data_IF_978700833532
#
_entry.id   IF_978700833532
#
_cell.length_a   1.000
_cell.length_b   1.000
_cell.length_c   1.000
_cell.angle_alpha   90.00
_cell.angle_beta   90.00
_cell.angle_gamma   90.00
#
_symmetry.space_group_name_H-M   'P 1'
#
loop_
_entity.id
_entity.type
_entity.pdbx_description
1 polymer ?
#
# COMPACT_ATOMS: atom_id res chain seq x y z
N UNK A 1 -21.23 1.33 -27.38
CA UNK A 1 -21.89 2.14 -26.53
C UNK A 1 -20.49 2.82 -25.82
N UNK A 2 -20.68 4.21 -25.58
CA UNK A 2 -19.59 5.07 -25.11
C UNK A 2 -19.09 4.69 -23.72
N UNK A 3 -18.22 4.21 -23.24
CA UNK A 3 -17.55 4.00 -22.37
C UNK A 3 -17.55 4.94 -21.26
N UNK A 4 -18.92 4.79 -19.56
CA UNK A 4 -19.29 5.09 -19.18
C UNK A 4 -18.60 5.13 -17.54
N UNK A 5 -18.41 4.32 -17.15
CA UNK A 5 -17.99 4.06 -15.58
C UNK A 5 -16.25 4.08 -15.36
N UNK A 6 -16.39 4.76 -14.29
CA UNK A 6 -14.61 4.97 -13.55
C UNK A 6 -14.78 4.17 -12.39
N UNK A 7 -14.08 3.24 -11.87
CA UNK A 7 -14.02 2.67 -11.13
C UNK A 7 -12.85 2.79 -10.06
N UNK A 8 -12.61 3.17 -8.60
CA UNK A 8 -11.51 3.54 -7.69
C UNK A 8 -11.92 2.49 -7.19
N UNK A 9 -10.14 1.80 -6.83
CA UNK A 9 -9.92 0.55 -5.97
C UNK A 9 -8.88 1.14 -5.02
N UNK A 10 -9.41 1.11 -3.17
CA UNK A 10 -8.40 0.99 -2.73
C UNK A 10 -7.98 -0.49 -1.82
N UNK A 11 -7.02 -1.06 -1.78
CA UNK A 11 -6.73 -2.22 -1.52
C UNK A 11 -5.78 -1.63 0.05
N UNK A 12 -6.79 -2.22 1.09
CA UNK A 12 -5.96 -2.13 2.23
C UNK A 12 -5.97 -3.12 2.94
N UNK A 13 -5.14 -3.66 4.28
CA UNK A 13 -4.56 -4.82 4.44
C UNK A 13 -6.09 -5.78 5.03
N UNK A 14 -7.30 -5.32 5.46
CA UNK A 14 -8.16 -6.15 5.66
C UNK A 14 -9.37 -6.10 4.73
N UNK A 15 -9.73 -4.71 4.18
CA UNK A 15 -10.34 -4.75 3.27
C UNK A 15 -9.82 -4.05 1.98
N UNK A 16 -10.86 -3.88 1.04
CA UNK A 16 -10.83 -3.32 -0.35
C UNK A 16 -11.66 -2.30 -0.51
N UNK A 17 -11.68 -1.05 -0.52
CA UNK A 17 -12.95 -0.58 -0.99
C UNK A 17 -13.11 -0.23 -2.64
N UNK A 18 -14.51 0.20 -3.18
CA UNK A 18 -14.13 0.49 -4.43
C UNK A 18 -15.65 1.56 -4.70
N UNK A 19 -14.99 2.40 -5.40
CA UNK A 19 -16.35 3.28 -5.50
C UNK A 19 -16.40 3.63 -7.56
N UNK A 20 -17.07 3.44 -7.24
CA UNK A 20 -17.87 3.65 -9.42
C UNK A 20 -18.31 4.92 -9.50
N UNK A 21 -17.94 5.94 -10.22
CA UNK A 21 -18.67 7.23 -10.75
C UNK A 21 -19.14 6.77 -12.17
N UNK A 22 -20.61 6.89 -12.76
CA UNK A 22 -21.20 7.40 -13.72
C UNK A 22 -21.09 8.64 -14.15
N UNK A 23 -20.22 8.72 -15.56
CA UNK A 23 -19.50 9.99 -15.45
C UNK A 23 -20.91 10.28 -16.31
N UNK A 24 -22.13 10.00 -16.61
CA UNK A 24 -23.33 10.85 -17.72
C UNK A 24 -23.88 11.53 -16.52
N UNK A 25 -23.86 10.88 -15.52
CA UNK A 25 -24.69 11.37 -14.17
C UNK A 25 -24.32 11.76 -13.22
N UNK A 26 -23.29 11.76 -13.11
CA UNK A 26 -22.35 12.03 -11.65
C UNK A 26 -22.23 11.45 -10.47
N UNK A 27 -23.20 9.96 -10.89
CA UNK A 27 -23.82 9.22 -9.59
C UNK A 27 -22.34 8.34 -8.84
N UNK A 28 -22.41 8.52 -7.61
CA UNK A 28 -21.10 7.46 -6.77
C UNK A 28 -22.22 6.43 -6.39
N UNK A 29 -21.38 4.90 -7.00
CA UNK A 29 -21.88 4.04 -5.96
C UNK A 29 -20.43 3.37 -5.41
N UNK A 30 -20.43 3.01 -4.04
CA UNK A 30 -19.30 2.22 -3.21
C UNK A 30 -20.11 0.80 -2.81
N UNK A 31 -18.58 -0.11 -2.63
CA UNK A 31 -19.07 -0.99 -2.56
C UNK A 31 -17.04 -1.64 -1.54
N UNK A 32 -17.54 -2.73 -0.67
CA UNK A 32 -16.53 -3.06 0.13
C UNK A 32 -16.25 -4.70 0.01
N UNK A 33 -15.29 -5.40 0.05
CA UNK A 33 -14.97 -6.39 -0.09
C UNK A 33 -13.49 -6.56 0.77
N UNK A 34 -13.60 -7.82 1.60
CA UNK A 34 -12.13 -8.44 2.49
C UNK A 34 -11.36 -8.60 0.78
N UNK A 35 -10.07 -8.02 1.55
CA UNK A 35 -9.11 -8.17 0.72
C UNK A 35 -8.53 -9.36 1.05
N UNK A 36 -7.57 -10.35 0.15
CA UNK A 36 -7.32 -11.46 -0.38
C UNK A 36 -5.65 -11.63 0.01
N UNK A 37 -4.98 -11.50 0.88
CA UNK A 37 -3.84 -11.10 1.35
C UNK A 37 -2.76 -11.86 0.66
N UNK A 38 -3.24 -13.42 0.28
CA UNK A 38 -1.80 -14.44 -1.01
C UNK A 38 -2.26 -13.67 -1.79
N UNK A 39 -3.37 -13.30 -2.28
CA UNK A 39 -3.38 -12.34 -4.01
C UNK A 39 -4.81 -11.65 -3.65
N UNK A 40 -4.01 -10.02 -3.90
CA UNK A 40 -5.24 -9.27 -3.51
C UNK A 40 -6.00 -8.68 -4.83
N UNK A 41 -5.55 -9.87 -6.10
CA UNK A 41 -6.46 -9.43 -7.52
C UNK A 41 -7.48 -10.32 -7.67
N UNK A 42 -7.72 -10.84 -6.58
CA UNK A 42 -9.11 -11.54 -6.35
C UNK A 42 -10.15 -11.09 -5.98
N UNK A 43 -9.50 -10.18 -4.80
CA UNK A 43 -10.19 -9.77 -3.79
C UNK A 43 -10.62 -8.19 -4.72
N UNK A 44 -10.36 -7.78 -5.36
CA UNK A 44 -10.13 -6.47 -6.80
C UNK A 44 -11.29 -7.33 -7.65
N UNK A 45 -10.81 -8.20 -8.28
CA UNK A 45 -11.91 -8.76 -9.29
C UNK A 45 -13.32 -8.78 -8.66
N UNK A 46 -13.45 -9.67 -7.81
CA UNK A 46 -14.76 -9.60 -6.97
C UNK A 46 -15.14 -8.62 -6.74
N UNK A 47 -14.69 -7.47 -6.22
CA UNK A 47 -15.52 -6.42 -5.55
C UNK A 47 -15.58 -5.70 -7.09
N UNK A 48 -14.79 -5.22 -8.04
CA UNK A 48 -15.60 -4.97 -9.26
C UNK A 48 -16.17 -5.72 -9.87
N UNK A 49 -16.42 -7.27 -10.08
CA UNK A 49 -17.89 -7.91 -10.74
C UNK A 49 -19.62 -7.11 -9.98
N UNK A 50 -18.94 -7.16 -8.41
CA UNK A 50 -19.85 -7.02 -7.68
C UNK A 50 -20.56 -5.70 -7.64
N UNK A 51 -19.73 -4.62 -7.52
CA UNK A 51 -20.38 -3.21 -7.70
C UNK A 51 -20.99 -3.31 -9.39
N UNK A 52 -20.10 -3.24 -10.12
CA UNK A 52 -20.77 -3.49 -11.90
C UNK A 52 -21.88 -4.12 -11.85
N UNK A 53 -22.28 -5.43 -11.06
CA UNK A 53 -23.50 -6.21 -10.98
C UNK A 53 -24.52 -5.63 -10.26
N UNK A 54 -24.43 -4.63 -8.61
CA UNK A 54 -25.67 -4.13 -8.12
C UNK A 54 -25.80 -2.54 -9.52
N UNK A 55 -25.00 -2.32 -9.84
CA UNK A 55 -25.59 -0.94 -10.45
C UNK A 55 -25.86 -1.25 -12.62
N UNK A 56 -26.23 -2.77 -12.83
CA UNK A 56 -26.35 -2.83 -13.79
C UNK A 56 -25.61 -2.83 -15.20
N UNK A 57 -24.22 -2.35 -14.61
CA UNK A 57 -23.21 -1.94 -15.68
C UNK A 57 -22.60 -3.37 -16.25
N UNK A 58 -21.86 -3.39 -16.85
CA UNK A 58 -21.16 -4.53 -17.82
C UNK A 58 -19.40 -4.31 -17.73
N UNK A 59 -18.82 -4.62 -17.86
CA UNK A 59 -17.56 -4.29 -18.07
C UNK A 59 -17.39 -3.83 -19.05
N UNK A 60 -17.50 -4.22 -20.53
CA UNK A 60 -17.11 -3.04 -21.19
C UNK A 60 -17.27 -1.35 -21.30
N UNK A 61 -18.83 -1.01 -20.54
CA UNK A 61 -18.83 0.18 -19.91
C UNK A 61 -17.71 0.89 -19.13
N UNK A 62 -16.71 0.34 -18.80
CA UNK A 62 -15.75 0.57 -17.79
C UNK A 62 -14.38 1.47 -18.57
N UNK A 63 -14.22 2.63 -18.61
CA UNK A 63 -13.31 3.38 -19.29
C UNK A 63 -12.09 3.58 -18.46
N UNK A 64 -11.86 3.42 -17.09
CA UNK A 64 -11.02 3.36 -16.27
C UNK A 64 -10.90 2.63 -15.48
N UNK A 65 -9.97 1.56 -14.46
CA UNK A 65 -9.90 1.53 -13.18
C UNK A 65 -8.39 1.96 -12.87
N UNK A 66 -8.76 2.69 -11.69
CA UNK A 66 -7.48 3.79 -10.93
C UNK A 66 -7.21 2.53 -9.31
N UNK A 67 -6.35 1.86 -9.23
CA UNK A 67 -6.45 0.86 -7.97
C UNK A 67 -4.90 2.02 -6.90
N UNK A 68 -5.07 2.24 -5.95
CA UNK A 68 -4.22 2.42 -4.72
C UNK A 68 -4.00 1.45 -4.10
N UNK A 69 -2.76 1.34 -3.18
CA UNK A 69 -2.17 0.43 -2.56
C UNK A 69 -1.61 0.56 -1.55
N UNK A 70 -2.20 0.61 -0.35
CA UNK A 70 -0.99 0.70 0.87
C UNK A 70 -0.01 -0.59 1.38
N UNK A 71 -0.20 -1.42 0.38
CA UNK A 71 0.66 -2.55 0.98
C UNK A 71 1.98 -2.42 1.60
N UNK A 72 2.41 -1.67 0.94
CA UNK A 72 3.99 -1.56 0.78
C UNK A 72 4.20 -0.82 2.25
N UNK A 73 3.35 -0.05 2.71
CA UNK A 73 3.68 0.90 3.77
C UNK A 73 2.97 -0.09 5.07
N UNK A 74 2.05 -1.09 4.84
CA UNK A 74 1.58 -1.97 5.82
C UNK A 74 2.80 -3.01 5.93
N UNK A 75 3.41 -3.31 4.82
CA UNK A 75 4.71 -4.31 5.06
C UNK A 75 6.17 -3.63 5.99
N UNK A 76 5.97 -2.57 5.51
CA UNK A 76 7.06 -1.70 6.53
C UNK A 76 6.64 -1.91 7.88
N UNK A 77 5.09 -1.17 8.21
CA UNK A 77 4.67 -0.53 9.34
C UNK A 77 4.90 -2.14 10.11
N UNK A 78 4.42 -3.33 9.19
CA UNK A 78 4.10 -4.34 10.49
C UNK A 78 5.58 -4.98 10.17
N UNK A 79 6.85 -5.11 9.38
CA UNK A 79 8.27 -5.17 9.63
C UNK A 79 8.06 -6.43 8.60
N UNK A 80 7.25 -6.47 7.71
CA UNK A 80 6.73 -8.18 6.68
C UNK A 80 7.41 -7.88 5.62
N UNK A 81 8.45 -8.54 5.22
CA UNK A 81 8.55 -8.38 3.78
C UNK A 81 10.18 -10.03 3.51
N UNK A 82 10.52 -9.55 2.41
CA UNK A 82 12.19 -10.36 2.44
C UNK A 82 13.22 -10.05 3.28
N UNK A 83 14.04 -11.30 3.66
CA UNK A 83 15.13 -10.67 4.60
C UNK A 83 15.84 -9.72 3.54
N UNK A 84 16.42 -8.72 3.65
CA UNK A 84 17.27 -7.94 3.47
C UNK A 84 18.32 -7.35 3.81
N UNK A 85 19.30 -7.21 2.91
CA UNK A 85 20.83 -7.11 3.73
C UNK A 85 21.17 -5.50 2.97
N UNK A 86 21.82 -4.67 3.79
CA UNK A 86 22.79 -3.13 3.47
C UNK A 86 24.02 -3.27 2.69
N UNK A 87 24.24 -2.77 1.93
CA UNK A 87 25.84 -2.87 1.63
C UNK A 87 25.78 -1.08 1.26
N UNK A 88 26.98 -0.98 2.22
CA UNK A 88 27.22 0.67 2.48
C UNK A 88 29.05 0.32 2.09
N UNK A 89 29.21 1.58 1.79
CA UNK A 89 31.07 2.02 1.80
C UNK A 89 31.38 1.57 3.71
N UNK A 90 32.67 1.40 3.91
CA UNK A 90 33.11 1.07 5.01
C UNK A 90 33.36 1.89 5.70
N UNK A 91 32.98 2.19 7.05
CA UNK A 91 32.86 3.24 7.83
C UNK A 91 31.69 4.09 7.77
N UNK A 92 30.20 3.73 7.20
CA UNK A 92 28.93 3.57 6.87
C UNK A 92 28.18 2.79 7.31
N UNK A 93 28.48 1.97 8.69
CA UNK A 93 27.99 1.24 8.75
C UNK A 93 26.68 1.55 9.83
N UNK A 94 26.57 2.30 9.99
CA UNK A 94 25.68 3.45 11.10
C UNK A 94 24.93 4.19 10.50
N UNK A 95 24.73 4.34 9.27
CA UNK A 95 24.03 5.36 8.40
C UNK A 95 22.31 4.94 9.15
N UNK A 96 21.69 4.07 9.37
CA UNK A 96 20.47 4.08 9.22
C UNK A 96 19.95 3.85 10.39
N UNK A 97 21.43 3.97 11.80
CA UNK A 97 21.00 4.29 12.93
C UNK A 97 20.87 5.85 13.77
N UNK A 98 22.48 6.19 12.64
CA UNK A 98 22.32 7.46 12.95
C UNK A 98 21.26 8.57 12.29
N UNK A 99 20.54 7.78 10.83
CA UNK A 99 19.38 8.81 10.23
C UNK A 99 19.45 10.07 9.91
N UNK A 100 18.79 10.81 10.52
CA UNK A 100 19.01 12.40 10.29
C UNK A 100 19.43 12.82 11.61
N UNK A 101 19.72 12.41 12.56
CA UNK A 101 20.05 12.97 13.89
C UNK A 101 18.67 13.69 14.60
N UNK A 102 17.23 13.78 14.05
CA UNK A 102 16.15 14.22 14.58
C UNK A 102 15.45 13.64 15.37
N UNK A 103 15.71 14.42 16.76
CA UNK A 103 14.67 14.02 18.30
C UNK A 103 13.45 14.77 18.13
N UNK A 104 12.57 13.70 18.07
CA UNK A 104 11.28 14.32 18.72
C UNK A 104 10.80 14.73 19.82
N UNK A 105 12.20 14.22 20.91
CA UNK A 105 12.23 15.05 22.10
C UNK A 105 13.75 15.17 22.76
N UNK A 106 14.40 16.79 22.67
CA UNK A 106 15.18 17.12 22.69
C UNK A 106 16.03 16.52 24.37
N UNK A 107 15.25 16.58 25.14
CA UNK A 107 15.44 16.70 26.56
C UNK A 107 14.88 15.22 26.94
N UNK A 108 14.20 14.47 26.43
CA UNK A 108 14.05 12.74 26.92
C UNK A 108 15.67 12.20 26.84
N UNK A 109 16.02 11.59 28.01
CA UNK A 109 17.43 11.01 27.95
C UNK A 109 17.04 9.51 27.36
N UNK A 110 15.87 9.03 27.93
CA UNK A 110 15.54 7.88 27.28
C UNK A 110 14.90 7.51 26.21
N UNK A 111 14.57 8.27 25.30
CA UNK A 111 14.51 8.27 24.28
C UNK A 111 14.36 7.01 23.34
N UNK A 112 13.49 6.69 22.65
CA UNK A 112 13.91 5.56 22.16
C UNK A 112 13.61 5.55 20.91
N UNK A 113 14.37 5.61 19.85
CA UNK A 113 14.60 5.51 18.25
C UNK A 113 14.07 4.77 17.77
N UNK A 114 13.53 4.93 16.69
CA UNK A 114 12.78 3.57 15.78
C UNK A 114 13.46 2.55 15.46
N UNK A 115 13.58 1.41 15.24
CA UNK A 115 14.35 -0.05 15.35
C UNK A 115 14.77 0.63 13.82
N UNK A 116 15.93 0.23 12.63
CA UNK A 116 16.46 0.29 11.79
C UNK A 116 15.39 -1.20 10.88
N UNK A 117 15.14 -0.92 9.45
CA UNK A 117 14.24 -2.34 9.02
C UNK A 117 15.25 -3.08 8.60
N UNK A 118 16.64 -2.47 8.46
CA UNK A 118 17.95 -3.58 8.49
C UNK A 118 18.55 -3.83 9.52
N UNK A 119 18.59 -4.95 10.23
CA UNK A 119 19.32 -5.32 11.28
C UNK A 119 21.17 -5.13 11.16
N UNK A 120 21.58 -4.86 12.43
CA UNK A 120 23.16 -4.49 12.12
C UNK A 120 23.93 -6.11 11.82
N UNK A 121 22.97 -6.93 11.69
CA UNK A 121 24.12 -8.66 11.78
C UNK A 121 23.63 -8.61 10.04
N UNK A 122 22.68 -8.00 9.61
CA UNK A 122 23.08 -8.24 8.05
C UNK A 122 23.26 -6.88 7.05
N UNK A 123 23.93 -6.06 8.19
CA UNK A 123 24.89 -5.04 7.02
C UNK A 123 26.32 -5.95 6.41
N UNK A 124 26.33 -5.75 5.26
CA UNK A 124 27.76 -5.74 4.44
C UNK A 124 28.50 -4.92 4.40
N UNK A 125 29.62 -4.67 4.63
CA UNK A 125 30.56 -3.76 4.65
C UNK A 125 31.67 -3.58 3.13
N UNK A 126 31.31 -2.67 2.16
CA UNK A 126 32.11 -2.95 1.01
C UNK A 126 33.32 -2.11 1.40
N UNK A 127 34.09 -2.36 0.91
CA UNK A 127 35.79 -1.97 1.09
C UNK A 127 36.21 -0.48 -0.06
#
# INVERSE_FOLDING_TARGET
MPERYRIGVDIGGTFTDLVMLDTATGRLASDKVLTTPRDPSVGVLEGVGRILQANGAAARDVEHVIHGTTLVANAVIERRGSTVALVTTRGFGDVLQIGTEWRYDTYDLFMKLPEPLVPLILKAISA
#
